data_IF_962556083018
#
_entry.id   IF_962556083018
#
_cell.length_a   1.000
_cell.length_b   1.000
_cell.length_c   1.000
_cell.angle_alpha   90.00
_cell.angle_beta   90.00
_cell.angle_gamma   90.00
#
_symmetry.space_group_name_H-M   'P 1'
#
loop_
_entity.id
_entity.type
_entity.pdbx_description
1 polymer ?
#
# COMPACT_ATOMS: atom_id res chain seq x y z
N UNK A 1 26.83 -24.90 6.00
CA UNK A 1 27.37 -23.31 6.05
C UNK A 1 27.45 -22.77 5.02
N UNK A 2 27.80 -23.27 3.51
CA UNK A 2 27.64 -22.26 2.48
C UNK A 2 26.42 -21.61 1.85
N UNK A 3 25.32 -21.68 2.81
CA UNK A 3 24.29 -21.63 2.52
C UNK A 3 23.31 -20.01 2.44
N UNK A 4 24.63 -19.22 3.91
CA UNK A 4 24.85 -18.14 4.68
C UNK A 4 24.72 -16.65 3.52
N UNK A 5 25.81 -16.88 3.42
CA UNK A 5 26.76 -16.33 2.54
C UNK A 5 26.08 -15.12 1.45
N UNK A 6 24.82 -14.13 1.77
CA UNK A 6 24.65 -12.83 1.24
C UNK A 6 25.78 -12.13 0.37
N UNK A 7 25.28 -12.61 -0.85
CA UNK A 7 26.13 -11.95 -2.20
C UNK A 7 26.17 -10.29 -1.78
N UNK A 8 27.19 -9.67 -2.33
CA UNK A 8 27.09 -8.46 -1.92
C UNK A 8 26.25 -7.81 -3.56
N UNK A 9 26.26 -8.31 -4.30
CA UNK A 9 25.84 -8.11 -5.44
C UNK A 9 24.25 -7.74 -5.64
N UNK A 10 23.93 -9.38 -5.02
CA UNK A 10 22.10 -9.29 -4.92
C UNK A 10 21.79 -8.15 -4.13
N UNK A 11 22.38 -7.76 -2.75
CA UNK A 11 22.72 -7.02 -1.88
C UNK A 11 22.00 -5.76 -2.46
N UNK A 12 23.10 -5.09 -3.25
CA UNK A 12 24.05 -3.74 -3.36
C UNK A 12 22.50 -3.59 -4.81
N UNK A 13 21.74 -4.75 -5.30
CA UNK A 13 21.23 -4.33 -6.15
C UNK A 13 19.46 -4.62 -5.78
N UNK A 14 19.37 -4.84 -4.59
CA UNK A 14 18.17 -4.84 -4.24
C UNK A 14 17.82 -3.61 -3.35
N UNK A 15 18.71 -2.76 -2.87
CA UNK A 15 18.84 -1.57 -2.24
C UNK A 15 18.75 -0.58 -3.19
N UNK A 16 19.33 -0.91 -4.42
CA UNK A 16 19.41 0.12 -5.30
C UNK A 16 18.17 0.11 -6.28
N UNK A 17 17.32 -0.45 -5.53
CA UNK A 17 15.53 -0.99 -6.37
C UNK A 17 14.64 -0.17 -5.20
N UNK A 18 15.19 -0.36 -4.01
CA UNK A 18 14.47 -0.37 -2.92
C UNK A 18 14.24 0.80 -2.77
N UNK A 19 15.61 1.99 -2.07
CA UNK A 19 15.74 3.10 -2.04
C UNK A 19 14.66 4.38 -2.84
N UNK A 20 14.84 3.84 -3.76
CA UNK A 20 13.71 4.84 -4.96
C UNK A 20 12.14 4.56 -4.63
N UNK A 21 12.25 3.34 -4.17
CA UNK A 21 11.00 3.22 -4.28
C UNK A 21 10.20 3.62 -2.40
N UNK A 22 10.98 3.48 -1.77
CA UNK A 22 10.94 4.27 -0.32
C UNK A 22 10.70 5.60 0.03
N UNK A 23 11.93 6.48 -0.97
CA UNK A 23 11.53 8.33 -1.23
C UNK A 23 10.09 7.81 -1.46
N UNK A 24 9.55 7.37 -3.13
CA UNK A 24 8.44 7.34 -3.27
C UNK A 24 7.32 7.03 -2.41
N UNK A 25 7.15 6.50 -1.62
CA UNK A 25 6.28 5.94 -0.25
C UNK A 25 6.02 6.69 0.34
N UNK A 26 7.41 7.10 1.12
CA UNK A 26 7.57 8.29 1.96
C UNK A 26 7.44 9.86 1.39
N UNK A 27 7.30 10.04 0.06
CA UNK A 27 6.85 11.29 -0.31
C UNK A 27 5.23 11.39 -0.59
N UNK A 28 4.69 10.41 -0.86
CA UNK A 28 3.53 9.78 -0.71
C UNK A 28 2.59 10.22 0.73
N UNK A 29 3.72 9.95 1.68
CA UNK A 29 2.72 9.98 3.15
C UNK A 29 3.12 11.55 3.81
N UNK A 30 4.09 11.76 3.38
CA UNK A 30 4.26 13.81 3.15
C UNK A 30 3.02 14.20 2.67
N UNK A 31 2.46 13.53 1.38
CA UNK A 31 1.17 14.52 0.70
C UNK A 31 0.23 14.02 1.60
N UNK A 32 -0.40 13.29 1.80
CA UNK A 32 -1.40 13.06 3.20
C UNK A 32 -1.25 13.78 4.31
N UNK A 33 -0.15 13.63 5.41
CA UNK A 33 -0.02 14.56 6.23
C UNK A 33 -0.02 15.69 5.97
N UNK A 34 0.24 16.51 4.59
CA UNK A 34 0.27 17.88 4.72
C UNK A 34 -1.40 18.58 4.12
N UNK A 35 -2.12 17.30 3.52
CA UNK A 35 -3.15 17.94 3.26
C UNK A 35 -4.05 17.61 4.08
N UNK A 36 -3.97 16.86 5.45
CA UNK A 36 -4.56 16.84 6.45
C UNK A 36 -4.55 18.38 7.34
N UNK A 37 -3.15 18.72 7.31
CA UNK A 37 -2.65 19.61 8.22
C UNK A 37 -3.26 20.91 7.64
N UNK A 38 -3.07 21.18 6.14
CA UNK A 38 -4.10 22.62 5.63
C UNK A 38 -5.69 22.30 5.78
N UNK A 39 -6.16 21.14 6.08
CA UNK A 39 -7.35 20.94 6.38
C UNK A 39 -8.01 21.30 8.25
N UNK A 40 -7.30 20.77 8.91
CA UNK A 40 -6.70 21.35 10.25
C UNK A 40 -6.91 22.93 10.29
N UNK A 41 -5.97 23.80 9.72
CA UNK A 41 -6.18 24.86 9.49
C UNK A 41 -7.73 25.90 9.40
N UNK A 42 -7.91 25.17 8.53
CA UNK A 42 -9.81 25.80 8.80
C UNK A 42 -10.90 25.48 9.38
N UNK A 43 -10.81 24.03 9.75
CA UNK A 43 -11.80 23.56 10.85
C UNK A 43 -11.28 22.35 11.01
N UNK A 44 -11.72 21.75 12.47
CA UNK A 44 -11.59 20.14 12.89
C UNK A 44 -12.48 19.29 11.60
N UNK A 45 -13.46 19.99 11.48
CA UNK A 45 -14.89 19.03 10.58
C UNK A 45 -14.24 19.37 9.24
N UNK A 46 -13.25 19.76 8.60
CA UNK A 46 -12.96 19.80 7.42
C UNK A 46 -11.98 18.61 7.75
N UNK A 47 -10.85 18.80 8.83
CA UNK A 47 -10.18 17.46 9.16
C UNK A 47 -10.80 16.44 8.62
N UNK A 48 -11.49 15.92 9.58
CA UNK A 48 -12.21 14.38 10.21
C UNK A 48 -13.34 14.18 8.45
N UNK A 49 -13.77 15.33 7.75
CA UNK A 49 -14.06 15.22 6.33
C UNK A 49 -12.97 14.52 5.59
N UNK A 50 -12.09 15.27 5.39
CA UNK A 50 -10.95 14.39 4.52
C UNK A 50 -10.29 13.08 4.99
N UNK A 51 -10.16 12.98 6.19
CA UNK A 51 -9.95 11.80 6.43
C UNK A 51 -11.27 10.74 6.25
N UNK A 52 -12.26 10.70 6.96
CA UNK A 52 -13.47 10.17 6.05
C UNK A 52 -13.41 9.75 4.73
N UNK A 53 -13.38 10.97 4.21
CA UNK A 53 -14.11 10.71 2.59
C UNK A 53 -12.43 10.23 1.66
N UNK A 54 -11.04 10.15 2.17
CA UNK A 54 -10.06 9.95 1.86
C UNK A 54 -9.67 8.20 2.04
N UNK A 55 -10.07 7.52 3.05
CA UNK A 55 -9.91 6.67 3.58
C UNK A 55 -11.22 6.27 2.82
N UNK A 56 -12.45 6.19 2.69
CA UNK A 56 -13.58 5.42 1.41
C UNK A 56 -13.19 5.29 0.23
N UNK A 57 -12.65 6.52 -0.61
CA UNK A 57 -12.05 6.82 -1.71
C UNK A 57 -10.98 5.49 -1.77
N UNK A 58 -9.87 5.56 -0.84
CA UNK A 58 -8.75 4.14 -0.71
C UNK A 58 -9.95 3.27 -0.74
N UNK A 59 -10.58 2.88 -0.36
CA UNK A 59 -11.04 1.67 0.21
C UNK A 59 -11.64 1.12 -1.11
N UNK A 60 -12.69 2.17 -1.91
CA UNK A 60 -13.39 1.64 -3.03
C UNK A 60 -12.04 1.54 -4.38
N UNK A 61 -10.93 1.99 -4.09
CA UNK A 61 -9.83 1.78 -5.34
C UNK A 61 -8.85 0.51 -4.76
N UNK A 62 -9.01 0.64 -3.35
CA UNK A 62 -7.98 -0.84 -3.18
C UNK A 62 -8.12 -2.06 -4.02
N UNK A 63 -9.27 -2.54 -4.52
CA UNK A 63 -9.49 -3.76 -5.50
C UNK A 63 -8.50 -3.60 -6.63
N UNK A 64 -9.00 -2.08 -7.15
CA UNK A 64 -8.45 -1.95 -8.77
C UNK A 64 -6.54 -1.66 -8.37
N UNK A 65 -6.49 -1.44 -7.81
CA UNK A 65 -5.13 -0.91 -7.52
C UNK A 65 -4.52 -2.46 -7.50
N UNK A 66 -4.63 -2.85 -6.17
CA UNK A 66 -4.29 -4.34 -6.04
C UNK A 66 -4.05 -5.15 -7.62
N UNK A 67 -5.51 -5.23 -8.27
CA UNK A 67 -4.95 -6.43 -9.30
C UNK A 67 -3.60 -5.00 -10.27
N UNK A 68 -4.28 -4.16 -10.75
CA UNK A 68 -2.68 -3.49 -11.44
C UNK A 68 -1.44 -3.15 -10.93
N UNK A 69 -1.40 -3.37 -9.69
CA UNK A 69 -0.27 -3.50 -9.25
C UNK A 69 0.64 -4.24 -9.65
N UNK A 70 -0.17 -6.06 -9.54
CA UNK A 70 0.35 -7.01 -9.70
C UNK A 70 1.14 -7.27 -11.14
N UNK A 71 1.29 -6.02 -12.39
CA UNK A 71 1.90 -5.12 -13.24
C UNK A 71 3.46 -5.98 -13.05
N UNK A 72 3.59 -5.19 -11.58
CA UNK A 72 5.29 -5.34 -11.25
C UNK A 72 5.68 -6.58 -11.62
N UNK A 73 5.21 -7.87 -10.93
CA UNK A 73 5.68 -9.12 -11.16
C UNK A 73 5.72 -9.65 -12.40
N UNK A 74 4.36 -9.15 -13.06
CA UNK A 74 4.34 -10.15 -14.91
C UNK A 74 5.73 -9.00 -15.68
N UNK A 75 5.99 -8.28 -15.59
CA UNK A 75 7.08 -7.20 -15.67
C UNK A 75 8.45 -7.62 -15.63
N UNK A 76 8.80 -7.81 -14.38
CA UNK A 76 9.45 -8.63 -13.51
C UNK A 76 10.03 -10.12 -14.46
N UNK A 77 8.89 -11.04 -14.76
CA UNK A 77 9.16 -12.10 -15.23
C UNK A 77 9.43 -11.73 -16.57
N UNK A 78 8.41 -11.21 -17.23
CA UNK A 78 8.77 -10.96 -18.70
C UNK A 78 10.29 -10.36 -19.03
N UNK A 79 10.48 -9.38 -18.25
CA UNK A 79 12.03 -8.51 -17.77
C UNK A 79 13.56 -9.76 -18.15
N UNK A 80 12.76 -10.46 -16.81
CA UNK A 80 13.69 -11.53 -16.55
C UNK A 80 14.22 -12.42 -17.45
N UNK A 81 12.73 -12.98 -18.31
CA UNK A 81 12.78 -13.79 -19.75
C UNK A 81 13.71 -13.04 -21.01
N UNK A 82 13.83 -11.74 -20.64
CA UNK A 82 14.39 -11.14 -22.21
C UNK A 82 12.87 -10.95 -23.08
N UNK A 83 12.03 -11.10 -23.12
CA UNK A 83 10.36 -11.03 -23.24
C UNK A 83 10.20 -9.08 -23.68
N UNK A 84 11.23 -8.12 -23.89
CA UNK A 84 11.17 -7.16 -23.72
C UNK A 84 9.83 -6.06 -24.34
N UNK A 85 9.19 -6.85 -25.71
CA UNK A 85 8.21 -6.40 -25.95
C UNK A 85 6.81 -6.82 -24.53
N UNK A 86 7.16 -7.89 -24.73
CA UNK A 86 5.83 -8.26 -23.27
C UNK A 86 5.54 -7.44 -22.11
N UNK A 87 6.56 -6.70 -21.73
CA UNK A 87 6.93 -6.16 -20.88
C UNK A 87 5.68 -4.83 -21.10
N UNK A 88 6.01 -3.99 -22.44
CA UNK A 88 5.34 -3.11 -22.61
C UNK A 88 3.30 -3.34 -23.06
N UNK A 89 4.09 -4.95 -23.65
CA UNK A 89 2.15 -5.19 -23.47
C UNK A 89 1.21 -5.78 -22.31
N UNK A 90 1.99 -5.97 -20.67
CA UNK A 90 1.36 -5.78 -19.94
C UNK A 90 0.66 -4.74 -19.71
N UNK A 91 1.80 -3.47 -19.91
CA UNK A 91 0.91 -1.91 -19.58
C UNK A 91 -0.36 -1.76 -20.66
N UNK A 92 -0.02 -2.15 -21.56
CA UNK A 92 -1.86 -1.82 -22.72
C UNK A 92 -2.34 -2.84 -21.89
N UNK A 93 -2.52 -4.13 -21.46
CA UNK A 93 -3.59 -5.02 -20.88
C UNK A 93 -3.82 -4.22 -19.39
N UNK A 94 -3.06 -3.71 -19.04
CA UNK A 94 -3.20 -2.43 -17.48
C UNK A 94 -4.35 -1.43 -18.14
N UNK A 95 -3.56 -1.06 -19.06
CA UNK A 95 -4.90 0.21 -19.73
C UNK A 95 -6.00 -0.54 -20.18
N UNK A 96 -6.37 -1.39 -20.83
CA UNK A 96 -7.69 -1.83 -21.33
C UNK A 96 -8.54 -2.04 -19.87
N UNK A 97 -7.65 -2.67 -18.99
CA UNK A 97 -8.47 -2.81 -17.79
C UNK A 97 -8.93 -1.70 -17.09
N UNK A 98 -8.16 -0.90 -17.03
CA UNK A 98 -8.40 0.55 -16.75
C UNK A 98 -10.16 1.20 -17.48
N UNK A 99 -10.30 0.91 -18.80
CA UNK A 99 -11.91 1.01 -19.90
C UNK A 99 -12.66 0.39 -18.69
N UNK A 100 -12.74 -0.68 -17.76
CA UNK A 100 -13.56 -1.39 -17.11
C UNK A 100 -13.84 -1.05 -15.88
N UNK A 101 -12.78 -0.94 -15.36
CA UNK A 101 -12.39 -0.56 -13.91
C UNK A 101 -12.93 1.12 -13.66
N UNK A 102 -12.52 2.02 -14.74
CA UNK A 102 -12.92 3.32 -14.40
C UNK A 102 -14.15 3.94 -14.11
N UNK A 103 -15.39 2.95 -15.16
CA UNK A 103 -16.63 3.15 -14.64
C UNK A 103 -17.63 1.71 -13.98
N UNK A 104 -17.04 0.96 -13.34
CA UNK A 104 -17.02 0.61 -12.06
C UNK A 104 -16.95 0.89 -10.80
N UNK A 105 -15.51 1.65 -11.23
CA UNK A 105 -15.39 2.75 -9.73
C UNK A 105 -16.25 3.59 -9.20
N UNK A 106 -16.71 3.75 -10.48
CA UNK A 106 -17.59 5.73 -10.25
C UNK A 106 -19.34 4.80 -10.06
N UNK A 107 -19.59 3.75 -10.60
CA UNK A 107 -20.66 2.92 -9.88
C UNK A 107 -20.56 2.72 -8.72
N UNK A 108 -19.72 2.21 -8.11
CA UNK A 108 -19.16 1.90 -6.54
C UNK A 108 -19.02 2.83 -6.07
N UNK A 109 -18.49 3.80 -6.19
CA UNK A 109 -18.35 4.92 -5.60
C UNK A 109 -19.95 5.68 -5.66
N UNK A 110 -20.84 6.28 -6.30
CA UNK A 110 -22.14 6.48 -6.18
C UNK A 110 -22.76 5.89 -5.25
N UNK A 111 -22.64 4.64 -5.09
CA UNK A 111 -23.42 3.87 -3.93
C UNK A 111 -22.44 4.19 -2.77
N UNK A 112 -21.28 4.08 -2.36
CA UNK A 112 -20.59 4.21 -1.30
C UNK A 112 -20.73 5.51 -1.09
N UNK A 113 -21.06 6.88 -1.30
CA UNK A 113 -21.33 8.24 -1.60
C UNK A 113 -22.67 8.41 -0.46
N UNK A 114 -23.79 7.19 -1.10
CA UNK A 114 -24.76 7.32 -0.07
C UNK A 114 -25.10 6.73 1.03
N UNK A 115 -23.87 5.80 1.32
CA UNK A 115 -23.71 5.50 2.83
C UNK A 115 -22.95 6.27 3.82
N UNK A 116 -22.74 7.45 3.37
CA UNK A 116 -22.37 8.85 4.04
C UNK A 116 -23.73 8.95 4.91
N UNK A 117 -25.14 9.31 4.21
CA UNK A 117 -26.36 9.59 5.08
C UNK A 117 -26.75 8.78 6.23
N UNK A 118 -26.13 7.33 6.14
CA UNK A 118 -26.89 6.20 6.82
C UNK A 118 -25.76 6.17 7.93
N UNK A 119 -24.79 6.87 8.11
CA UNK A 119 -23.68 6.56 9.08
C UNK A 119 -23.96 7.53 10.46
N UNK A 120 -24.95 8.35 10.06
CA UNK A 120 -25.57 9.26 11.28
C UNK A 120 -24.70 10.42 11.08
N UNK A 121 -23.33 10.68 10.84
CA UNK A 121 -22.71 11.91 11.09
C UNK A 121 -23.23 13.14 11.02
N UNK A 122 -22.87 14.49 11.68
CA UNK A 122 -23.21 15.81 11.98
C UNK A 122 -23.76 16.33 10.39
N UNK A 123 -24.71 17.14 9.79
CA UNK A 123 -24.97 17.11 8.25
C UNK A 123 -23.87 18.15 7.54
N UNK A 124 -23.25 18.96 8.49
CA UNK A 124 -22.17 19.26 7.77
C UNK A 124 -21.06 18.68 7.50
N UNK A 125 -20.56 17.93 8.44
CA UNK A 125 -19.65 16.84 8.20
C UNK A 125 -20.17 15.78 6.91
N UNK A 126 -21.00 15.55 7.24
CA UNK A 126 -21.25 14.51 5.40
C UNK A 126 -21.35 15.07 4.39
N UNK A 127 -21.69 16.30 4.35
CA UNK A 127 -21.82 17.23 2.97
C UNK A 127 -20.30 17.31 3.07
N UNK A 128 -19.46 17.82 3.67
CA UNK A 128 -17.87 17.53 2.93
C UNK A 128 -17.49 15.90 3.36
N UNK A 129 -17.68 15.73 3.73
CA UNK A 129 -17.08 13.85 3.54
C UNK A 129 -17.68 13.71 2.43
N UNK A 130 -19.06 14.19 1.43
CA UNK A 130 -19.33 13.47 -0.13
C UNK A 130 -18.43 14.05 -1.29
N UNK A 131 -18.16 16.05 -0.75
CA UNK A 131 -18.10 16.54 -1.52
C UNK A 131 -16.43 16.34 -1.71
N UNK A 132 -16.02 15.79 -0.92
CA UNK A 132 -14.31 15.35 -0.53
C UNK A 132 -14.23 13.72 -1.89
N UNK A 133 -15.33 13.07 -1.01
CA UNK A 133 -14.73 11.45 -1.74
C UNK A 133 -15.54 11.38 -2.98
N UNK A 134 -16.18 12.30 -3.68
CA UNK A 134 -16.94 12.27 -5.14
C UNK A 134 -16.09 13.09 -6.13
N UNK A 135 -15.11 14.11 -5.67
CA UNK A 135 -14.20 14.29 -6.23
C UNK A 135 -12.82 13.44 -6.68
N UNK A 136 -12.79 12.76 -5.49
CA UNK A 136 -11.05 11.97 -5.63
C UNK A 136 -12.20 10.47 -6.47
N UNK A 137 -13.26 10.06 -6.20
CA UNK A 137 -13.66 9.02 -7.00
C UNK A 137 -13.48 9.40 -8.84
N UNK A 138 -14.16 10.71 -8.37
CA UNK A 138 -14.09 11.12 -10.76
C UNK A 138 -12.84 10.90 -11.30
N UNK A 139 -11.88 11.70 -9.95
CA UNK A 139 -10.09 11.75 -10.59
C UNK A 139 -9.59 10.27 -10.15
N UNK A 140 -10.15 9.05 -9.57
CA UNK A 140 -9.14 8.00 -9.21
C UNK A 140 -9.25 7.01 -10.51
N UNK A 141 -9.67 7.41 -12.04
CA UNK A 141 -9.16 6.99 -13.05
C UNK A 141 -7.67 7.17 -13.33
N UNK A 142 -7.08 8.58 -12.97
CA UNK A 142 -5.95 9.10 -13.34
C UNK A 142 -5.13 8.33 -12.09
N UNK A 143 -5.43 8.13 -11.28
CA UNK A 143 -4.81 7.53 -10.03
C UNK A 143 -4.69 5.64 -10.27
N UNK A 144 -5.53 4.97 -10.88
CA UNK A 144 -5.31 3.86 -11.73
C UNK A 144 -4.63 3.69 -12.89
N UNK A 145 -4.04 4.67 -14.17
CA UNK A 145 -3.33 4.78 -15.25
C UNK A 145 -2.11 4.88 -14.65
N UNK A 146 -2.07 5.90 -13.31
CA UNK A 146 -0.93 5.65 -12.92
C UNK A 146 0.04 5.02 -12.39
N UNK A 147 -1.10 3.68 -12.05
CA UNK A 147 -0.71 2.90 -10.98
C UNK A 147 -0.02 1.67 -12.21
N UNK A 148 -0.33 1.26 -13.59
CA UNK A 148 0.20 1.23 -14.18
C UNK A 148 0.94 1.17 -14.40
N UNK A 149 1.95 2.32 -14.88
CA UNK A 149 2.71 2.89 -15.28
C UNK A 149 4.18 3.12 -14.38
N UNK A 150 3.44 3.25 -12.93
CA UNK A 150 4.73 3.19 -12.00
C UNK A 150 4.53 1.37 -11.39
N UNK A 151 3.75 0.38 -11.89
CA UNK A 151 4.07 -1.05 -11.48
C UNK A 151 5.51 -1.41 -12.44
N UNK A 152 4.86 -0.99 -14.09
CA UNK A 152 5.87 -1.26 -14.72
C UNK A 152 7.47 -0.85 -14.87
N UNK A 153 7.77 0.37 -14.36
CA UNK A 153 8.56 1.02 -14.32
C UNK A 153 9.73 -0.01 -12.93
N UNK A 154 8.80 -0.18 -11.86
CA UNK A 154 9.30 -1.35 -10.74
C UNK A 154 9.85 -2.31 -11.45
N UNK A 155 9.41 -2.75 -12.36
CA UNK A 155 9.07 -4.38 -13.10
C UNK A 155 9.97 -4.33 -13.36
N UNK A 156 10.94 -3.39 -14.49
CA UNK A 156 11.75 -3.16 -15.47
C UNK A 156 12.98 -2.80 -14.40
N UNK A 157 12.96 -2.43 -13.17
CA UNK A 157 13.97 -2.30 -12.31
C UNK A 157 14.60 -0.87 -12.34
N UNK A 158 13.71 0.10 -13.12
CA UNK A 158 13.49 1.69 -13.19
C UNK A 158 13.12 2.19 -12.34
N UNK A 159 13.01 2.10 -10.82
CA UNK A 159 12.68 2.51 -9.67
C UNK A 159 12.57 4.07 -9.86
N UNK A 160 14.31 4.46 -10.59
CA UNK A 160 14.08 5.64 -10.04
C UNK A 160 13.42 6.51 -11.16
N UNK A 161 13.17 6.52 -12.05
CA UNK A 161 11.54 6.95 -12.38
C UNK A 161 10.41 7.08 -11.72
N UNK A 162 9.81 5.82 -11.06
CA UNK A 162 9.06 5.84 -9.79
C UNK A 162 8.88 7.24 -9.15
N UNK A 163 10.42 7.23 -8.32
CA UNK A 163 10.43 7.77 -7.24
C UNK A 163 10.57 9.40 -7.69
N UNK A 164 10.97 9.88 -8.76
CA UNK A 164 10.48 11.06 -9.62
C UNK A 164 9.70 11.82 -9.80
N UNK A 165 8.78 10.80 -10.48
CA UNK A 165 7.60 10.45 -11.20
C UNK A 165 6.45 11.55 -9.31
N UNK A 166 7.16 10.26 -8.94
CA UNK A 166 5.98 10.81 -7.37
C UNK A 166 6.67 11.66 -6.45
N UNK A 167 7.55 11.89 -6.21
CA UNK A 167 8.27 13.06 -5.66
C UNK A 167 8.10 14.52 -6.86
N UNK A 168 7.82 14.44 -7.78
CA UNK A 168 7.71 15.87 -8.17
C UNK A 168 6.01 16.49 -8.32
N UNK A 169 5.26 14.70 -8.51
CA UNK A 169 3.80 15.27 -8.05
C UNK A 169 3.81 15.67 -6.97
N UNK A 170 4.09 15.29 -5.51
CA UNK A 170 4.12 15.68 -4.33
C UNK A 170 4.77 17.13 -4.17
N UNK A 171 5.83 17.48 -4.64
CA UNK A 171 6.35 18.57 -4.35
C UNK A 171 5.34 19.82 -5.39
N UNK A 172 4.88 19.35 -6.44
CA UNK A 172 3.55 19.97 -6.91
C UNK A 172 2.46 20.69 -5.93
N UNK A 173 2.05 19.45 -5.35
CA UNK A 173 0.74 18.66 -4.91
C UNK A 173 0.71 20.12 -3.57
N UNK A 174 1.95 20.14 -2.74
CA UNK A 174 1.50 20.97 -1.46
C UNK A 174 1.52 22.43 -2.01
N UNK A 175 2.22 23.48 -2.63
CA UNK A 175 1.57 24.45 -2.68
C UNK A 175 0.07 24.07 -2.95
N UNK A 176 0.18 23.77 -4.56
CA UNK A 176 -1.42 23.60 -4.99
C UNK A 176 -2.18 23.53 -3.91
N UNK A 177 -2.23 22.40 -3.40
CA UNK A 177 -3.21 22.42 -2.05
C UNK A 177 -3.70 23.74 -1.02
N UNK A 178 -2.48 24.03 -0.80
CA UNK A 178 -2.45 25.29 -0.05
C UNK A 178 -3.07 26.13 -0.98
N UNK A 179 -3.00 26.62 -2.29
CA UNK A 179 -3.23 27.56 -3.12
C UNK A 179 -4.86 27.54 -3.16
N UNK A 180 -5.79 26.27 -3.78
CA UNK A 180 -6.78 26.34 -3.83
C UNK A 180 -7.75 25.90 -1.95
N UNK A 181 -7.00 25.96 -1.52
CA UNK A 181 -7.96 25.69 -0.28
C UNK A 181 -8.02 27.30 0.46
N UNK A 182 -6.90 27.70 -0.22
CA UNK A 182 -6.75 29.22 0.94
C UNK A 182 -7.09 30.33 -0.02
N UNK A 183 -7.22 30.37 -1.60
CA UNK A 183 -7.34 31.14 -2.68
C UNK A 183 -6.41 31.88 -2.86
N UNK A 184 -4.99 31.32 -2.76
CA UNK A 184 -3.73 32.62 -2.80
C UNK A 184 -3.41 32.38 -4.50
N UNK A 185 -2.73 33.49 -4.87
CA UNK A 185 -2.20 33.06 -6.22
C UNK A 185 -3.21 32.99 -7.37
N UNK A 186 -4.26 33.58 -7.66
CA UNK A 186 -5.56 33.66 -8.18
C UNK A 186 -6.43 32.67 -8.42
N UNK A 187 -5.90 31.43 -7.17
CA UNK A 187 -6.97 30.48 -7.76
C UNK A 187 -8.23 30.63 -6.45
N UNK A 188 -9.60 30.36 -6.84
CA UNK A 188 -10.62 31.02 -6.15
C UNK A 188 -10.35 29.69 -4.82
N UNK A 189 -10.86 30.41 -3.84
CA UNK A 189 -10.78 29.82 -2.28
C UNK A 189 -12.02 28.71 -2.26
N UNK A 190 -11.63 27.00 -2.64
CA UNK A 190 -12.35 25.98 -2.32
C UNK A 190 -12.53 25.44 -1.28
N UNK A 191 -11.70 25.66 -0.67
CA UNK A 191 -11.90 24.36 1.09
C UNK A 191 -11.38 23.43 0.44
N UNK A 192 -11.70 22.82 1.24
CA UNK A 192 -12.38 20.81 1.05
C UNK A 192 -11.95 20.80 -0.56
N UNK A 193 -12.85 21.01 -1.33
CA UNK A 193 -12.90 20.84 -2.81
C UNK A 193 -11.48 21.09 -3.16
N UNK A 194 -11.06 22.01 -2.92
CA UNK A 194 -9.54 22.78 -3.31
C UNK A 194 -8.41 21.50 -3.14
N UNK A 195 -8.61 20.75 -2.27
CA UNK A 195 -7.39 19.76 -2.10
C UNK A 195 -7.38 18.44 -2.71
N UNK A 196 -8.71 18.25 -3.02
CA UNK A 196 -8.94 16.70 -4.11
C UNK A 196 -8.82 17.23 -5.59
N UNK A 197 -9.27 18.51 -5.53
CA UNK A 197 -8.35 18.73 -7.12
C UNK A 197 -6.80 18.74 -7.01
N UNK A 198 -6.14 19.55 -6.27
CA UNK A 198 -4.87 19.60 -5.66
C UNK A 198 -4.39 18.01 -6.30
N UNK A 199 -5.02 17.28 -5.13
CA UNK A 199 -4.78 15.99 -5.54
C UNK A 199 -4.57 15.15 -6.72
N UNK A 200 -5.66 15.64 -7.45
CA UNK A 200 -6.40 14.96 -8.78
C UNK A 200 -5.36 15.79 -10.06
N UNK A 201 -4.97 17.11 -10.15
CA UNK A 201 -3.94 17.41 -10.70
C UNK A 201 -2.40 17.00 -10.61
N UNK A 202 -2.37 17.69 -9.43
CA UNK A 202 -0.46 16.26 -8.76
C UNK A 202 -0.23 15.17 -9.51
N UNK A 203 -1.58 13.97 -9.47
CA UNK A 203 -1.70 12.66 -9.94
C UNK A 203 -1.08 12.85 -11.55
N UNK A 204 -1.99 13.88 -12.42
CA UNK A 204 -2.00 13.30 -13.58
C UNK A 204 -0.88 14.50 -13.99
N UNK A 205 0.13 15.33 -13.60
CA UNK A 205 1.61 15.92 -13.65
C UNK A 205 2.68 14.20 -13.49
N UNK A 206 2.49 13.59 -12.50
CA UNK A 206 3.34 12.92 -12.18
C UNK A 206 2.78 11.70 -13.12
N UNK A 207 1.45 11.25 -13.59
CA UNK A 207 1.23 10.31 -15.23
C UNK A 207 1.91 11.39 -16.34
N UNK A 208 2.08 12.52 -16.25
CA UNK A 208 2.71 13.33 -17.65
C UNK A 208 3.91 12.88 -17.61
N UNK A 209 4.52 12.48 -16.07
CA UNK A 209 6.54 12.24 -16.18
C UNK A 209 6.26 10.56 -16.79
N UNK A 210 5.43 9.75 -15.95
CA UNK A 210 5.52 8.79 -16.16
C UNK A 210 5.67 8.42 -18.19
N UNK A 211 4.71 9.06 -18.52
CA UNK A 211 4.26 9.12 -19.72
C UNK A 211 5.72 9.54 -21.07
N UNK A 212 6.50 10.49 -20.05
CA UNK A 212 7.56 11.52 -20.77
C UNK A 212 8.63 10.18 -20.82
N UNK A 213 8.75 9.45 -19.59
CA UNK A 213 9.86 8.19 -19.43
C UNK A 213 9.56 7.46 -20.54
N UNK A 214 8.27 6.79 -20.61
CA UNK A 214 8.18 5.71 -21.55
C UNK A 214 7.61 5.70 -22.80
N UNK A 215 7.43 7.40 -23.35
CA UNK A 215 7.67 7.70 -24.61
C UNK A 215 9.09 7.98 -25.55
N UNK A 216 10.19 8.22 -24.39
CA UNK A 216 11.44 8.57 -24.42
C UNK A 216 11.87 7.78 -25.62
N UNK A 217 12.49 8.14 -26.87
CA UNK A 217 13.17 7.78 -27.54
C UNK A 217 13.84 6.21 -27.64
N UNK A 218 14.87 6.38 -26.66
CA UNK A 218 15.60 5.37 -26.10
C UNK A 218 14.55 3.99 -25.67
N UNK A 219 13.82 4.39 -24.78
CA UNK A 219 12.90 3.55 -24.14
C UNK A 219 11.99 3.41 -25.31
N UNK A 220 11.31 3.34 -25.67
CA UNK A 220 10.54 2.92 -27.17
C UNK A 220 10.99 2.43 -27.95
N UNK A 221 12.39 2.79 -28.36
CA UNK A 221 13.02 1.70 -29.63
C UNK A 221 13.02 0.43 -28.74
N UNK A 222 13.99 0.06 -27.26
CA UNK A 222 14.24 -0.26 -26.43
C UNK A 222 13.50 -1.88 -26.09
N UNK A 223 12.10 -1.34 -26.15
CA UNK A 223 10.79 -2.43 -25.38
C UNK A 223 9.67 -2.10 -26.21
N UNK A 224 10.22 -1.57 -27.69
CA UNK A 224 9.03 -1.90 -29.28
C UNK A 224 7.45 -1.48 -28.71
N UNK A 225 7.76 0.05 -27.92
CA UNK A 225 6.41 0.62 -27.11
C UNK A 225 5.25 0.59 -28.20
N UNK A 226 6.13 0.90 -29.58
CA UNK A 226 5.10 0.97 -30.47
C UNK A 226 3.93 -0.25 -30.95
N UNK A 227 4.38 -1.49 -31.30
CA UNK A 227 4.42 -2.46 -31.39
C UNK A 227 3.13 -2.86 -29.86
N UNK A 228 3.83 -2.50 -28.92
CA UNK A 228 2.62 -3.04 -28.08
C UNK A 228 1.04 -3.07 -27.66
N UNK A 229 0.87 -2.04 -28.56
CA UNK A 229 -0.52 -1.43 -28.42
C UNK A 229 -1.61 -2.79 -29.46
N UNK A 230 -1.55 -3.67 -28.90
CA UNK A 230 -2.21 -4.73 -29.57
C UNK A 230 -3.32 -5.76 -28.17
N UNK A 231 -3.99 -6.05 -28.42
CA UNK A 231 -4.88 -7.11 -27.05
C UNK A 231 -4.45 -8.36 -27.10
N UNK A 232 -3.40 -8.55 -26.07
CA UNK A 232 -3.29 -10.36 -26.30
C UNK A 232 -4.24 -10.87 -24.78
N UNK A 233 -4.87 -11.86 -25.38
CA UNK A 233 -5.57 -12.76 -24.17
C UNK A 233 -4.39 -12.86 -23.66
N UNK A 234 -3.65 -13.63 -23.95
CA UNK A 234 -2.64 -14.35 -23.02
C UNK A 234 -2.31 -14.12 -22.36
N UNK A 235 -1.59 -12.31 -21.79
CA UNK A 235 -0.87 -11.94 -21.04
C UNK A 235 -2.09 -11.57 -20.54
N UNK A 236 -3.67 -10.88 -20.71
CA UNK A 236 -4.92 -10.00 -19.88
C UNK A 236 -4.88 -11.31 -19.50
N UNK A 237 -5.34 -12.48 -20.04
CA UNK A 237 -5.73 -14.08 -19.15
C UNK A 237 -4.68 -14.26 -17.90
N UNK A 238 -3.62 -14.08 -18.05
CA UNK A 238 -2.16 -14.12 -16.60
C UNK A 238 -2.88 -13.19 -15.83
N UNK A 239 -2.48 -12.15 -16.52
CA UNK A 239 -2.36 -10.71 -15.67
C UNK A 239 -4.05 -10.82 -14.50
N UNK A 240 -5.50 -11.13 -15.24
CA UNK A 240 -6.24 -11.19 -14.45
C UNK A 240 -6.43 -12.49 -13.58
N UNK A 241 -5.55 -13.65 -13.83
CA UNK A 241 -5.82 -14.59 -13.05
C UNK A 241 -4.72 -14.55 -11.84
N UNK A 242 -3.69 -13.84 -11.87
CA UNK A 242 -2.56 -13.59 -10.75
C UNK A 242 -3.07 -12.51 -10.40
N UNK A 243 -3.63 -11.42 -11.14
CA UNK A 243 -3.67 -9.68 -10.25
C UNK A 243 -5.51 -9.96 -9.72
N UNK A 244 -6.40 -10.22 -10.21
CA UNK A 244 -7.73 -10.61 -8.84
C UNK A 244 -6.80 -11.13 -7.76
N UNK A 245 -6.61 -12.13 -7.45
CA UNK A 245 -6.34 -13.07 -5.98
C UNK A 245 -5.97 -11.47 -4.98
N UNK A 246 -4.94 -10.72 -5.96
CA UNK A 246 -3.86 -9.55 -5.26
C UNK A 246 -5.02 -8.48 -4.81
N UNK A 247 -5.81 -8.35 -5.96
CA UNK A 247 -6.74 -7.32 -6.06
C UNK A 247 -7.30 -7.40 -4.56
N UNK A 248 -8.24 -8.38 -4.47
CA UNK A 248 -8.94 -8.97 -3.24
C UNK A 248 -8.50 -9.03 -2.23
N UNK A 249 -7.31 -9.79 -2.16
CA UNK A 249 -6.62 -9.68 -0.36
C UNK A 249 -6.38 -8.43 -0.12
N UNK A 250 -6.27 -7.51 -0.88
CA UNK A 250 -6.02 -6.26 -0.93
C UNK A 250 -7.28 -5.18 -0.41
N UNK A 251 -8.13 -5.67 -1.11
CA UNK A 251 -9.51 -5.37 -0.79
C UNK A 251 -10.47 -5.52 0.50
N UNK A 252 -9.97 -7.10 0.60
CA UNK A 252 -10.54 -7.58 1.89
C UNK A 252 -9.74 -6.99 3.39
N UNK A 253 -8.48 -7.46 3.27
CA UNK A 253 -7.68 -6.49 4.17
C UNK A 253 -7.81 -4.97 4.52
N UNK A 254 -8.02 -4.59 3.56
CA UNK A 254 -8.42 -3.10 4.09
C UNK A 254 -9.21 -3.22 4.64
N UNK A 255 -10.57 -3.53 4.24
CA UNK A 255 -11.95 -3.63 4.90
C UNK A 255 -11.62 -4.25 6.84
N UNK A 256 -10.90 -5.53 6.33
CA UNK A 256 -10.99 -6.17 7.81
C UNK A 256 -9.94 -5.50 8.95
N UNK A 257 -8.99 -4.53 8.62
CA UNK A 257 -8.45 -3.36 9.21
C UNK A 257 -9.31 -2.18 9.83
N UNK A 258 -10.03 -1.51 8.69
CA UNK A 258 -11.23 -0.34 9.19
C UNK A 258 -12.30 -1.05 10.15
N UNK A 259 -12.25 -2.08 9.86
CA UNK A 259 -13.24 -2.69 10.81
C UNK A 259 -12.70 -2.90 12.19
N UNK A 260 -11.86 -3.58 12.34
CA UNK A 260 -11.11 -3.63 13.67
C UNK A 260 -10.59 -2.37 14.39
N UNK A 261 -10.51 -1.22 13.85
CA UNK A 261 -10.08 -0.06 13.96
C UNK A 261 -11.47 0.58 14.55
N UNK A 262 -12.35 0.46 13.77
CA UNK A 262 -13.67 0.83 14.01
C UNK A 262 -14.38 -0.22 15.88
N UNK A 263 -13.78 -1.15 15.46
CA UNK A 263 -14.53 -1.69 16.65
C UNK A 263 -13.67 -1.58 18.02
N UNK A 264 -12.31 -1.53 17.87
CA UNK A 264 -11.46 -0.92 18.94
C UNK A 264 -11.99 0.48 19.46
N UNK A 265 -12.17 1.52 18.59
CA UNK A 265 -12.35 2.98 18.96
C UNK A 265 -13.86 2.48 19.70
N UNK A 266 -14.82 2.01 19.24
CA UNK A 266 -15.95 1.67 20.25
C UNK A 266 -15.77 1.29 21.91
N UNK A 267 -14.13 1.07 22.34
CA UNK A 267 -14.19 1.02 23.71
C UNK A 267 -14.28 2.74 24.41
N UNK A 268 -14.00 3.78 23.56
CA UNK A 268 -14.27 5.23 23.77
C UNK A 268 -13.32 6.09 23.27
N UNK A 269 -13.10 7.18 23.74
CA UNK A 269 -11.90 8.59 23.21
C UNK A 269 -10.61 8.40 23.66
N UNK A 270 -10.56 7.57 25.08
CA UNK A 270 -9.00 7.33 25.20
C UNK A 270 -8.13 5.96 24.23
N UNK A 271 -9.16 4.99 24.02
CA UNK A 271 -8.67 3.82 23.39
C UNK A 271 -8.37 4.46 21.65
N UNK A 272 -9.46 5.30 21.27
CA UNK A 272 -9.39 5.55 19.84
C UNK A 272 -8.37 6.83 19.99
N UNK A 273 -7.83 7.49 21.22
CA UNK A 273 -6.68 8.40 20.46
C UNK A 273 -5.46 8.08 20.47
N UNK A 274 -5.56 6.69 21.44
CA UNK A 274 -4.05 5.82 21.82
C UNK A 274 -4.09 5.13 20.71
N UNK A 275 -4.94 4.62 20.08
CA UNK A 275 -4.91 3.79 18.78
C UNK A 275 -4.27 4.70 17.73
N UNK A 276 -4.60 5.85 17.32
CA UNK A 276 -4.39 6.76 16.50
C UNK A 276 -2.99 7.40 16.78
N UNK A 277 -2.38 7.47 17.94
CA UNK A 277 -0.87 7.60 18.32
C UNK A 277 -0.16 6.09 17.86
N UNK A 278 -0.59 4.98 18.06
CA UNK A 278 0.16 3.99 17.53
C UNK A 278 0.57 3.75 16.49
N UNK A 279 -1.02 4.04 15.56
CA UNK A 279 -0.67 3.72 14.24
C UNK A 279 -0.21 4.75 13.53
N UNK A 280 0.00 6.19 13.86
CA UNK A 280 1.22 7.12 13.25
C UNK A 280 2.43 6.69 13.62
N UNK A 281 2.78 6.44 14.82
CA UNK A 281 4.36 5.70 14.68
C UNK A 281 4.55 4.06 13.87
N UNK A 282 3.35 3.68 13.76
CA UNK A 282 3.15 2.29 12.70
C UNK A 282 3.44 2.84 11.31
N UNK A 283 3.10 3.77 10.65
CA UNK A 283 3.45 4.40 9.37
C UNK A 283 4.94 4.81 9.24
N UNK A 284 5.74 4.91 10.28
CA UNK A 284 7.13 5.16 9.90
C UNK A 284 7.57 3.40 9.81
N UNK A 285 7.25 2.71 10.69
CA UNK A 285 7.71 1.34 9.79
C UNK A 285 7.39 0.41 9.09
N UNK A 286 5.94 1.13 8.52
CA UNK A 286 5.23 0.38 7.83
C UNK A 286 5.61 0.91 6.27
N UNK A 287 5.66 2.31 5.95
CA UNK A 287 5.61 2.57 4.42
C UNK A 287 6.83 2.54 3.94
N UNK A 288 8.75 2.44 4.64
CA UNK A 288 9.39 2.07 3.83
C UNK A 288 9.55 0.74 3.78
N UNK A 289 8.77 -0.65 4.42
CA UNK A 289 8.70 -1.59 4.34
C UNK A 289 7.82 -2.12 2.70
N UNK A 290 6.90 -1.01 2.67
CA UNK A 290 6.20 -0.98 0.93
C UNK A 290 7.39 -0.89 0.08
N UNK A 291 8.02 0.16 0.33
CA UNK A 291 9.20 0.24 -0.72
C UNK A 291 10.56 -1.05 -0.31
N UNK A 292 10.24 -1.49 0.07
CA UNK A 292 11.17 -3.10 0.09
C UNK A 292 10.89 -4.64 -0.39
N UNK A 293 9.06 -4.21 0.10
CA UNK A 293 8.37 -4.98 -0.66
C UNK A 293 8.08 -4.60 -2.53
N UNK A 294 7.60 -3.90 -2.59
CA UNK A 294 7.77 -3.76 -4.13
C UNK A 294 9.73 -4.01 -5.01
N UNK A 295 10.63 -4.16 -4.14
CA UNK A 295 11.76 -4.23 -5.14
C UNK A 295 12.11 -5.41 -4.79
N UNK A 296 11.52 -6.46 -3.72
CA UNK A 296 11.43 -8.10 -3.68
C UNK A 296 10.68 -8.50 -4.72
N UNK A 297 9.45 -8.20 -5.15
CA UNK A 297 8.42 -8.30 -6.29
C UNK A 297 9.15 -8.44 -7.65
N UNK A 298 9.95 -7.30 -7.87
CA UNK A 298 10.64 -6.88 -8.94
C UNK A 298 11.72 -8.19 -8.91
N UNK A 299 12.33 -8.17 -8.13
CA UNK A 299 14.07 -9.40 -8.60
C UNK A 299 13.53 -10.49 -7.93
N UNK A 300 12.22 -10.77 -7.37
CA UNK A 300 12.44 -12.47 -7.52
C UNK A 300 11.58 -12.01 -8.90
N UNK A 301 10.77 -11.77 -9.04
CA UNK A 301 9.85 -11.91 -10.20
C UNK A 301 11.13 -12.44 -12.00
N UNK A 302 11.74 -11.31 -11.67
CA UNK A 302 12.67 -11.22 -12.86
C UNK A 302 13.94 -12.56 -12.53
N UNK A 303 14.42 -13.17 -11.47
CA UNK A 303 15.02 -14.21 -11.12
C UNK A 303 14.17 -15.59 -12.00
N UNK A 304 12.84 -15.34 -11.47
CA UNK A 304 12.00 -17.10 -12.18
C UNK A 304 12.23 -16.02 -13.59
N UNK A 305 11.95 -15.28 -14.13
CA UNK A 305 11.85 -15.06 -15.70
C UNK A 305 13.48 -15.48 -15.96
N UNK A 306 14.51 -15.55 -15.50
CA UNK A 306 15.63 -15.60 -15.57
C UNK A 306 16.07 -17.08 -15.54
N UNK A 307 15.24 -17.91 -15.00
CA UNK A 307 15.21 -19.37 -14.54
C UNK A 307 16.75 -19.73 -13.03
N UNK A 308 16.80 -18.22 -12.61
CA UNK A 308 17.64 -18.78 -11.68
C UNK A 308 17.63 -19.06 -10.14
N UNK A 309 16.73 -19.90 -9.79
CA UNK A 309 16.46 -20.11 -8.53
C UNK A 309 17.44 -19.42 -7.18
N UNK A 310 18.80 -19.82 -7.56
CA UNK A 310 19.97 -19.38 -6.27
C UNK A 310 19.85 -17.97 -6.33
N UNK A 311 20.05 -17.10 -7.17
CA UNK A 311 19.88 -15.63 -7.01
C UNK A 311 18.22 -15.64 -6.40
N UNK A 312 17.77 -15.88 -6.43
CA UNK A 312 15.97 -15.53 -6.44
C UNK A 312 15.84 -15.94 -5.00
N UNK A 313 16.71 -16.91 -4.07
CA UNK A 313 17.39 -17.34 -2.96
C UNK A 313 18.03 -16.26 -2.08
N UNK A 314 18.87 -15.49 -2.61
CA UNK A 314 19.61 -14.44 -2.33
C UNK A 314 18.76 -13.22 -1.74
N UNK A 315 17.79 -13.07 -2.95
CA UNK A 315 16.83 -11.88 -2.82
C UNK A 315 16.33 -12.11 -1.22
N UNK A 316 15.60 -13.23 -1.27
CA UNK A 316 14.85 -13.67 0.04
C UNK A 316 15.49 -13.09 1.30
N UNK A 317 17.40 -13.67 1.25
CA UNK A 317 17.84 -13.78 2.44
C UNK A 317 17.75 -12.53 2.71
N UNK A 318 18.62 -11.22 1.62
CA UNK A 318 18.68 -10.05 1.36
C UNK A 318 17.71 -9.17 2.15
N UNK A 319 16.29 -9.77 1.49
CA UNK A 319 15.22 -9.08 2.13
C UNK A 319 14.64 -8.82 2.95
N UNK A 320 14.96 -10.54 3.84
CA UNK A 320 14.85 -10.88 5.17
C UNK A 320 15.86 -9.62 6.25
N UNK A 321 17.53 -10.06 5.69
CA UNK A 321 18.30 -9.05 6.48
C UNK A 321 17.55 -7.55 6.62
N UNK A 322 17.31 -6.92 5.57
CA UNK A 322 16.98 -5.50 5.39
C UNK A 322 15.68 -5.28 5.99
N UNK A 323 15.00 -5.99 6.29
CA UNK A 323 13.61 -5.53 6.36
C UNK A 323 13.40 -5.72 8.29
N UNK A 324 14.08 -7.15 8.67
CA UNK A 324 14.40 -7.69 9.98
C UNK A 324 15.31 -6.54 10.60
N UNK A 325 16.48 -5.89 9.99
CA UNK A 325 17.60 -5.20 10.52
C UNK A 325 16.97 -3.79 10.61
N UNK A 326 15.77 -3.14 9.64
CA UNK A 326 15.34 -1.76 10.00
C UNK A 326 14.26 -2.26 11.22
N UNK A 327 13.42 -3.26 11.25
CA UNK A 327 12.37 -3.44 12.38
C UNK A 327 12.55 -3.91 13.65
N UNK A 328 14.05 -4.10 13.79
CA UNK A 328 14.80 -4.64 14.83
C UNK A 328 14.77 -3.37 15.40
N UNK A 329 15.83 -2.09 14.06
CA UNK A 329 16.17 -0.81 15.10
C UNK A 329 14.48 -0.52 15.49
N UNK A 330 13.69 0.25 14.57
CA UNK A 330 12.24 0.71 14.81
C UNK A 330 11.98 0.26 16.74
N UNK A 331 11.68 -1.29 16.34
CA UNK A 331 11.32 -2.28 17.97
C UNK A 331 12.43 -1.74 18.94
N UNK A 332 13.49 -1.41 18.86
CA UNK A 332 14.49 -1.08 20.35
C UNK A 332 13.88 1.00 19.98
N UNK A 333 13.78 1.37 19.61
CA UNK A 333 13.57 2.65 19.55
C UNK A 333 11.92 2.93 20.24
N UNK A 334 11.39 2.19 19.51
CA UNK A 334 9.86 1.99 20.21
C UNK A 334 9.59 2.09 21.22
N UNK A 335 10.54 0.29 21.96
CA UNK A 335 10.36 0.30 23.71
C UNK A 335 10.81 1.57 24.18
N UNK A 336 12.78 1.83 23.80
CA UNK A 336 13.15 2.94 24.54
C UNK A 336 12.79 3.93 24.81
N UNK A 337 12.13 4.32 23.61
CA UNK A 337 11.51 6.37 23.40
C UNK A 337 10.14 6.01 23.90
N UNK A 338 9.69 4.97 24.19
CA UNK A 338 7.59 4.62 24.13
C UNK A 338 7.01 6.19 25.00
N UNK A 339 7.82 6.84 25.92
CA UNK A 339 7.30 7.64 26.77
C UNK A 339 7.00 8.98 26.10
N UNK A 340 8.44 9.51 25.11
CA UNK A 340 8.37 10.63 24.96
C UNK A 340 8.02 10.23 23.48
N UNK A 341 7.87 9.50 22.66
CA UNK A 341 7.19 9.17 21.39
C UNK A 341 5.91 9.17 21.63
N UNK A 342 5.03 8.90 22.78
CA UNK A 342 3.51 8.89 22.87
C UNK A 342 3.32 10.70 22.88
N UNK A 343 3.83 11.14 24.15
CA UNK A 343 3.96 12.54 24.31
C UNK A 343 3.75 13.80 23.59
N UNK A 344 4.81 13.31 22.34
CA UNK A 344 4.35 14.34 21.57
C UNK A 344 3.28 14.23 21.04
N UNK A 345 2.55 13.49 21.33
CA UNK A 345 1.01 13.32 20.38
C UNK A 345 -0.38 13.51 21.62
N UNK A 346 0.18 13.90 22.77
CA UNK A 346 -0.77 14.06 24.06
C UNK A 346 -0.49 15.27 24.50
N UNK A 347 -1.86 15.68 24.17
CA UNK A 347 -1.89 17.50 25.12
C UNK A 347 -2.69 17.17 26.19
N UNK A 348 -2.34 18.57 27.01
CA UNK A 348 -2.77 18.32 28.17
C UNK A 348 -4.73 18.57 28.57
N UNK A 349 -4.85 17.44 29.15
CA UNK A 349 -6.05 17.28 29.48
C UNK A 349 -7.07 16.30 30.35
N UNK A 350 -8.06 16.05 30.45
CA UNK A 350 -8.85 15.29 31.33
C UNK A 350 -8.35 13.95 31.43
N UNK A 351 -8.24 13.44 30.22
CA UNK A 351 -7.99 11.88 29.44
C UNK A 351 -6.48 11.61 29.23
N UNK A 352 -5.40 12.72 29.85
CA UNK A 352 -4.23 12.86 29.49
C UNK A 352 -3.85 11.47 29.87
N UNK A 353 -3.21 11.00 31.53
CA UNK A 353 -2.81 9.96 31.94
C UNK A 353 -3.33 8.80 31.29
N UNK A 354 -4.72 8.46 31.34
CA UNK A 354 -5.44 7.16 30.71
C UNK A 354 -4.59 7.28 29.18
N UNK A 355 -4.49 8.31 28.10
CA UNK A 355 -3.88 7.99 26.66
C UNK A 355 -2.60 7.66 26.66
N UNK A 356 -1.64 8.45 27.79
CA UNK A 356 -0.44 7.70 28.39
C UNK A 356 -0.04 6.76 28.48
N UNK A 357 -1.21 6.07 29.16
CA UNK A 357 -0.80 4.67 29.90
C UNK A 357 -0.87 3.58 28.92
N UNK A 358 -2.50 4.18 28.59
CA UNK A 358 -2.69 2.95 27.04
C UNK A 358 -1.77 2.82 26.03
N UNK A 359 -1.23 4.10 25.92
CA UNK A 359 -0.08 4.34 24.31
C UNK A 359 1.07 3.55 24.59
N UNK A 360 1.17 4.19 26.09
CA UNK A 360 2.95 3.30 26.18
C UNK A 360 2.88 1.94 26.13
N UNK A 361 1.80 1.56 26.59
CA UNK A 361 1.40 0.09 26.41
C UNK A 361 1.63 -0.43 25.33
N UNK A 362 0.39 -0.02 24.29
CA UNK A 362 0.25 -0.28 22.65
C UNK A 362 1.28 -0.22 21.82
N UNK A 363 2.46 0.58 22.27
CA UNK A 363 3.78 0.87 22.06
C UNK A 363 4.59 -0.19 22.14
N UNK A 364 4.80 -1.09 23.02
CA UNK A 364 5.32 -2.38 23.59
C UNK A 364 4.78 -3.57 22.49
N UNK A 365 3.26 -3.59 21.99
CA UNK A 365 2.63 -4.49 20.98
C UNK A 365 3.46 -3.79 19.92
N UNK A 366 3.53 -2.70 19.49
CA UNK A 366 3.91 -2.20 17.71
C UNK A 366 5.19 -2.73 17.91
N UNK A 367 6.21 -2.54 18.94
CA UNK A 367 7.33 -3.32 18.95
C UNK A 367 7.88 -4.42 18.42
N UNK A 368 6.78 -5.40 18.87
CA UNK A 368 6.54 -6.74 19.19
C UNK A 368 6.33 -7.08 17.18
N UNK A 369 5.08 -6.46 17.04
CA UNK A 369 4.34 -6.71 15.65
C UNK A 369 5.47 -6.35 14.52
N UNK A 370 5.98 -5.45 14.67
CA UNK A 370 7.15 -4.56 13.27
C UNK A 370 7.58 -5.62 12.84
N UNK A 371 8.37 -6.50 13.60
CA UNK A 371 9.19 -7.62 13.35
C UNK A 371 8.18 -8.55 12.20
N UNK A 372 7.19 -8.92 12.60
CA UNK A 372 6.14 -9.92 11.95
C UNK A 372 5.58 -9.08 10.58
N UNK A 373 5.66 -7.93 10.75
CA UNK A 373 5.11 -6.79 9.35
C UNK A 373 5.69 -7.01 8.78
N UNK A 374 7.70 -6.74 9.14
CA UNK A 374 8.86 -6.85 8.41
C UNK A 374 8.85 -8.21 7.50
N UNK A 375 7.77 -8.86 8.08
CA UNK A 375 8.26 -10.93 7.48
C UNK A 375 7.42 -10.80 7.07
N UNK A 376 5.85 -9.75 6.48
CA UNK A 376 4.40 -10.37 6.27
C UNK A 376 4.77 -9.67 4.46
N UNK A 377 5.43 -8.35 4.91
CA UNK A 377 5.81 -7.88 3.47
C UNK A 377 7.58 -8.22 2.75
N UNK A 378 8.18 -8.75 3.31
CA UNK A 378 9.42 -9.77 2.91
C UNK A 378 8.74 -10.99 2.41
N UNK A 379 8.00 -11.63 2.89
CA UNK A 379 7.36 -13.29 2.55
C UNK A 379 6.47 -12.81 1.49
N UNK A 380 5.56 -11.59 1.45
CA UNK A 380 4.47 -11.54 0.38
C UNK A 380 4.76 -11.13 -0.88
N UNK A 381 6.07 -10.27 -0.80
CA UNK A 381 6.76 -10.37 -1.51
C UNK A 381 7.50 -11.22 -2.55
N UNK A 382 7.94 -11.89 -1.97
CA UNK A 382 8.36 -13.25 -2.96
C UNK A 382 7.61 -14.09 -3.10
N UNK A 383 5.97 -14.29 -2.10
CA UNK A 383 5.53 -14.63 -3.14
C UNK A 383 4.37 -14.44 -4.00
N UNK A 384 4.32 -12.77 -4.21
CA UNK A 384 3.57 -12.10 -5.41
C UNK A 384 4.35 -12.31 -6.78
N UNK A 385 5.79 -11.77 -6.93
CA UNK A 385 6.89 -12.14 -7.42
C UNK A 385 7.10 -13.36 -7.92
N UNK A 386 6.76 -14.45 -7.15
CA UNK A 386 6.83 -15.75 -7.66
C UNK A 386 5.18 -16.42 -8.42
N UNK A 387 4.15 -15.51 -8.15
CA UNK A 387 2.48 -15.88 -8.75
C UNK A 387 1.79 -16.83 -7.68
N UNK A 388 2.52 -16.85 -6.49
CA UNK A 388 1.36 -17.52 -5.31
C UNK A 388 0.36 -16.65 -4.82
N UNK A 389 -0.45 -15.97 -5.95
CA UNK A 389 -1.49 -14.79 -5.42
C UNK A 389 -2.31 -15.30 -4.23
N UNK A 390 -2.66 -16.98 -5.04
CA UNK A 390 -4.34 -17.32 -4.17
C UNK A 390 -3.83 -17.64 -3.48
N UNK A 391 -2.79 -18.47 -2.77
CA UNK A 391 -2.38 -18.64 -1.48
C UNK A 391 -2.00 -17.76 -0.76
N UNK A 392 -1.87 -16.73 -1.12
CA UNK A 392 -1.90 -15.49 -0.11
C UNK A 392 -2.48 -14.62 -0.07
N UNK A 393 -3.94 -14.46 -0.77
CA UNK A 393 -5.34 -14.45 -1.04
C UNK A 393 -6.00 -15.17 0.30
N UNK A 394 -6.21 -16.53 -0.37
CA UNK A 394 -6.72 -17.46 0.96
C UNK A 394 -6.40 -17.34 2.42
N UNK A 395 -5.08 -17.37 2.88
CA UNK A 395 -4.55 -17.77 4.02
C UNK A 395 -4.42 -16.24 4.77
N UNK A 396 -4.07 -14.77 3.82
CA UNK A 396 -4.22 -14.06 4.85
C UNK A 396 -5.89 -13.11 4.80
N UNK A 397 -6.54 -13.19 4.14
CA UNK A 397 -8.11 -13.00 4.11
C UNK A 397 -8.64 -14.08 4.96
N UNK A 398 -8.45 -14.81 5.01
CA UNK A 398 -9.18 -16.10 6.22
C UNK A 398 -8.09 -15.76 7.62
N UNK A 399 -7.31 -15.18 8.02
CA UNK A 399 -6.71 -14.91 9.20
C UNK A 399 -6.59 -13.15 9.25
N UNK A 400 -6.80 -12.72 8.48
CA UNK A 400 -7.62 -11.05 9.02
C UNK A 400 -9.07 -11.32 9.49
N UNK A 401 -9.96 -11.78 8.77
CA UNK A 401 -11.28 -12.04 8.98
C UNK A 401 -11.41 -12.98 10.46
N UNK A 402 -10.74 -14.11 10.43
CA UNK A 402 -10.86 -14.70 11.25
C UNK A 402 -10.90 -13.80 12.81
N UNK A 403 -9.35 -12.89 12.92
CA UNK A 403 -8.98 -12.14 13.81
C UNK A 403 -10.48 -10.72 14.45
N UNK A 404 -11.42 -10.25 13.10
CA UNK A 404 -12.30 -9.84 13.63
C UNK A 404 -13.61 -10.34 14.31
N UNK A 405 -13.08 -11.73 14.11
CA UNK A 405 -14.55 -12.48 14.78
C UNK A 405 -13.90 -12.53 16.22
N UNK A 406 -12.69 -12.97 16.57
CA UNK A 406 -11.96 -13.01 17.90
C UNK A 406 -12.26 -11.72 18.23
N UNK A 407 -11.98 -10.67 17.69
CA UNK A 407 -12.05 -9.31 18.32
C UNK A 407 -13.37 -9.06 18.60
N UNK A 408 -14.46 -9.37 17.93
CA UNK A 408 -16.09 -9.30 18.17
C UNK A 408 -15.85 -9.88 19.60
N UNK A 409 -15.77 -10.79 19.45
CA UNK A 409 -16.02 -11.97 20.89
C UNK A 409 -15.05 -11.40 22.00
N UNK A 410 -13.91 -10.68 21.90
CA UNK A 410 -13.33 -9.75 22.97
C UNK A 410 -14.07 -9.03 23.52
N UNK A 411 -14.78 -8.08 22.26
CA UNK A 411 -15.02 -6.33 22.35
C UNK A 411 -16.05 -6.37 23.32
N UNK A 412 -17.10 -7.24 22.52
CA UNK A 412 -18.46 -7.35 22.58
C UNK A 412 -19.45 -8.42 23.24
N UNK A 413 -18.58 -9.37 23.45
CA UNK A 413 -19.23 -10.48 23.85
C UNK A 413 -19.06 -11.20 25.62
N UNK A 414 -17.29 -10.77 25.68
CA UNK A 414 -16.86 -11.17 26.51
C UNK A 414 -16.46 -9.71 27.27
N UNK A 415 -16.44 -8.91 26.85
CA UNK A 415 -16.42 -7.10 26.85
C UNK A 415 -15.02 -7.19 27.78
N UNK A 416 -13.97 -8.07 27.90
CA UNK A 416 -12.76 -7.82 27.87
C UNK A 416 -12.02 -6.32 27.45
N UNK A 417 -11.04 -6.00 28.46
CA UNK A 417 -10.71 -4.10 28.33
C UNK A 417 -9.89 -4.17 27.29
N UNK A 418 -9.59 -2.84 26.82
CA UNK A 418 -8.63 -2.90 25.38
C UNK A 418 -7.33 -3.16 25.37
N UNK A 419 -6.75 -3.45 26.59
CA UNK A 419 -5.29 -3.98 26.59
C UNK A 419 -5.16 -5.41 26.00
N UNK A 420 -6.92 -6.14 26.30
CA UNK A 420 -6.65 -7.57 26.16
C UNK A 420 -6.92 -7.54 24.58
N UNK A 421 -7.68 -6.97 23.86
CA UNK A 421 -8.10 -6.56 22.48
C UNK A 421 -6.69 -6.15 21.71
N UNK A 422 -5.93 -5.60 21.90
CA UNK A 422 -4.34 -5.25 21.86
C UNK A 422 -3.65 -6.25 21.51
N UNK A 423 -3.24 -6.90 22.80
CA UNK A 423 -2.57 -8.24 23.10
C UNK A 423 -3.28 -9.60 21.71
N UNK A 424 -4.11 -9.46 21.58
CA UNK A 424 -5.13 -10.47 20.61
C UNK A 424 -4.76 -10.14 19.18
N UNK A 425 -4.81 -8.85 18.93
CA UNK A 425 -4.21 -8.03 18.01
C UNK A 425 -2.92 -8.46 16.88
N UNK A 426 -2.25 -7.72 18.22
CA UNK A 426 -0.60 -8.25 18.09
C UNK A 426 -0.53 -9.75 17.84
N UNK A 427 -1.10 -10.79 18.88
CA UNK A 427 -0.44 -12.25 18.65
C UNK A 427 -1.17 -12.90 16.96
N UNK A 428 -2.55 -12.12 16.47
CA UNK A 428 -3.51 -12.63 15.49
C UNK A 428 -2.04 -12.32 14.29
N UNK A 429 -1.59 -10.41 13.53
CA UNK A 429 -0.39 -10.71 13.25
C UNK A 429 0.63 -11.47 13.14
N UNK A 430 1.51 -12.47 14.88
CA UNK A 430 2.52 -12.91 14.61
C UNK A 430 2.38 -14.61 13.79
N UNK A 431 0.62 -14.45 14.63
CA UNK A 431 0.11 -16.31 14.15
C UNK A 431 0.33 -16.15 12.44
N UNK A 432 0.16 -15.07 11.49
CA UNK A 432 -0.07 -14.38 10.16
C UNK A 432 1.27 -14.46 9.78
N UNK A 433 2.55 -14.27 10.52
CA UNK A 433 3.92 -13.98 10.18
C UNK A 433 4.50 -15.37 10.38
N UNK A 434 4.03 -16.44 10.72
CA UNK A 434 4.17 -17.67 10.72
C UNK A 434 3.81 -18.35 9.91
N UNK A 435 2.70 -18.25 9.59
CA UNK A 435 1.69 -18.61 8.43
C UNK A 435 2.65 -18.82 6.91
N UNK A 436 3.05 -17.43 7.05
CA UNK A 436 3.82 -17.03 5.91
C UNK A 436 5.18 -17.60 5.79
N UNK A 437 6.23 -17.43 6.81
CA UNK A 437 7.47 -18.24 7.45
C UNK A 437 7.02 -19.83 6.63
N UNK A 438 5.89 -20.46 7.30
CA UNK A 438 5.73 -21.95 6.61
C UNK A 438 5.78 -21.94 5.65
N UNK A 439 4.45 -21.04 4.77
CA UNK A 439 4.57 -21.13 3.11
C UNK A 439 6.41 -21.48 2.51
N UNK A 440 6.84 -20.11 2.95
CA UNK A 440 8.08 -19.79 2.16
C UNK A 440 9.07 -21.13 2.31
N UNK A 441 9.07 -21.40 3.52
CA UNK A 441 9.92 -22.54 3.75
C UNK A 441 9.88 -23.95 3.63
N UNK A 442 8.30 -24.35 3.01
CA UNK A 442 7.32 -25.29 2.11
C UNK A 442 7.88 -25.34 0.23
N UNK A 443 8.33 -26.14 -0.49
CA UNK A 443 8.47 -26.17 -1.71
C UNK A 443 7.25 -26.14 -3.31
N UNK A 444 6.14 -25.83 -2.21
CA UNK A 444 5.17 -26.34 -3.02
C UNK A 444 5.46 -24.88 -4.37
N UNK A 445 5.49 -23.94 -3.69
CA UNK A 445 5.29 -22.15 -4.41
C UNK A 445 6.59 -22.36 -5.73
N UNK A 446 7.98 -22.82 -5.22
CA UNK A 446 8.54 -22.82 -5.95
C UNK A 446 9.18 -24.51 -6.83
N UNK A 447 8.29 -25.22 -6.93
CA UNK A 447 8.77 -26.40 -7.47
C UNK A 447 8.74 -25.85 -9.21
N UNK A 448 9.10 -26.61 -10.22
CA UNK A 448 9.73 -26.39 -11.39
C UNK A 448 7.68 -26.77 -12.16
N UNK A 449 6.77 -27.19 -12.07
CA UNK A 449 5.60 -27.02 -12.56
C UNK A 449 4.87 -25.58 -12.14
N UNK A 450 5.09 -25.61 -10.63
CA UNK A 450 4.35 -24.30 -10.05
C UNK A 450 4.53 -22.68 -11.23
N UNK A 451 6.14 -22.77 -11.03
CA UNK A 451 6.68 -21.84 -11.60
C UNK A 451 6.35 -21.71 -13.39
N UNK A 452 6.35 -23.12 -14.06
CA UNK A 452 5.71 -23.08 -15.16
C UNK A 452 4.24 -22.74 -15.71
N UNK A 453 3.33 -23.10 -14.27
CA UNK A 453 2.33 -23.10 -14.25
C UNK A 453 2.19 -21.27 -14.36
N UNK A 454 2.68 -20.91 -13.52
CA UNK A 454 2.82 -18.58 -13.86
C UNK A 454 3.09 -18.57 -14.84
N UNK A 455 4.47 -18.93 -15.22
CA UNK A 455 4.73 -18.41 -16.49
C UNK A 455 3.74 -18.61 -17.89
N UNK A 456 2.40 -19.38 -17.67
CA UNK A 456 1.67 -20.43 -18.89
C UNK A 456 1.10 -18.61 -19.32
N UNK A 457 0.99 -18.77 -20.47
CA UNK A 457 -0.01 -17.64 -20.98
C UNK A 457 -1.35 -18.66 -21.81
N UNK A 458 -2.00 -18.61 -21.02
CA UNK A 458 -3.24 -19.69 -21.42
C UNK A 458 -4.76 -18.54 -20.82
#
# INVERSE_FOLDING_TARGET
MKYFKIEKETMSQLLSIAYPMVVSQGAFAVMIFTDRYFMSLISPTHMAASLGGGVASFFCMSLFIGILSYANALVAQYYGAKELEKCTRVVTQGLILCVGFIPSLLIIGYFTGSLFSIMGHAPELEILEKKYFYILIFGSGIGLIKTCFASYFAGIAKTRAVMIADTLGVVLNIPLTYAMIFGVWQFPELGIEGAAYATIVSSLFSLCIFLAFYFQRLHRQRYLVDQSLVLDKGILGRYLRLGVPSGVEMFLNVAAFNLFLLMYQSYGVIEAASAAIVFNWDIVSFVPMIGLNVAIISMVGRFIGENNLDRMRQVVLSGFLVGLGYSSILAILFVALREPLVAIFVADGPNTDGIMELSIFMMVGLATYVMADATLLVVGGVLRGAGDTRWLMWVSVLLHWFMLIVQYFVIKVFELGPKTAWVVFVVMILITAACYVLRLRGEKWRTPEALARVMAEQ
#
